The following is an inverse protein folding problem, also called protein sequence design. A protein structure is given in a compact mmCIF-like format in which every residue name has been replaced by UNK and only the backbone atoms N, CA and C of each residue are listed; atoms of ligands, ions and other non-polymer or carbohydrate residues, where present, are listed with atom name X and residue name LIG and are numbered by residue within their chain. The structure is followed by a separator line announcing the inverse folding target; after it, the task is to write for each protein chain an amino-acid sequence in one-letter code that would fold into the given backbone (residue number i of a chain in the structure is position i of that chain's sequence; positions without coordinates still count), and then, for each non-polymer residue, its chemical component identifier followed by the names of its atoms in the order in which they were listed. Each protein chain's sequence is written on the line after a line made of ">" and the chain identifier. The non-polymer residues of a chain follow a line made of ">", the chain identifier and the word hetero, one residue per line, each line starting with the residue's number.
data_IF_529008194819
#
_entry.id   IF_529008194819
#
_cell.length_a   1.000
_cell.length_b   1.000
_cell.length_c   1.000
_cell.angle_alpha   90.00
_cell.angle_beta   90.00
_cell.angle_gamma   90.00
#
_symmetry.space_group_name_H-M   'P 1'
#
loop_
_entity.id
_entity.type
_entity.pdbx_description
1 polymer ?
#
# COMPACT_ATOMS: atom_id res chain seq x y z
N UNK A 1 -8.35 4.76 -33.97
CA UNK A 1 -8.24 3.74 -32.83
C UNK A 1 -6.41 3.37 -33.33
N UNK A 2 -6.14 3.01 -34.18
CA UNK A 2 -4.64 2.84 -34.20
C UNK A 2 -3.81 3.63 -34.32
N UNK A 3 -3.66 5.00 -34.94
CA UNK A 3 -3.81 5.88 -34.70
C UNK A 3 -3.44 6.85 -33.64
N UNK A 4 -4.45 6.99 -32.88
CA UNK A 4 -4.44 7.30 -31.51
C UNK A 4 -3.78 6.91 -30.10
N UNK A 5 -3.37 5.39 -30.46
CA UNK A 5 -2.59 5.16 -29.48
C UNK A 5 -1.06 4.59 -30.09
N UNK A 6 -0.71 5.43 -30.85
CA UNK A 6 0.29 5.47 -31.70
C UNK A 6 1.28 6.66 -31.06
N UNK A 7 0.26 7.77 -30.71
CA UNK A 7 0.50 9.12 -30.22
C UNK A 7 0.18 9.14 -28.42
N UNK A 8 0.18 8.36 -28.06
CA UNK A 8 -0.41 8.05 -26.27
C UNK A 8 0.94 8.34 -25.40
N UNK A 9 1.91 9.59 -25.66
CA UNK A 9 2.72 10.21 -24.99
C UNK A 9 2.47 10.37 -23.50
N UNK A 10 1.34 10.32 -22.86
CA UNK A 10 0.15 10.63 -21.92
C UNK A 10 -0.17 10.01 -21.30
N UNK A 11 -0.48 8.84 -21.97
CA UNK A 11 -1.87 7.70 -21.21
C UNK A 11 -3.32 7.89 -21.50
N UNK A 12 -3.25 8.72 -22.10
CA UNK A 12 -4.63 9.63 -22.76
C UNK A 12 -5.20 8.66 -23.41
N UNK A 13 -5.25 7.57 -23.69
CA UNK A 13 -5.51 6.72 -24.51
C UNK A 13 -5.34 5.20 -23.76
N UNK A 14 -5.36 4.91 -22.75
CA UNK A 14 -4.88 3.64 -21.79
C UNK A 14 -6.15 3.05 -22.07
N UNK A 15 -6.74 1.86 -21.71
CA UNK A 15 -7.33 0.96 -22.18
C UNK A 15 -8.66 1.21 -23.21
N UNK A 16 -8.08 2.32 -23.92
CA UNK A 16 -9.18 2.30 -25.48
C UNK A 16 -9.49 0.81 -26.08
N UNK A 17 -8.34 -0.05 -26.14
CA UNK A 17 -8.18 -1.21 -26.84
C UNK A 17 -9.33 -1.85 -26.08
N UNK A 18 -9.15 -2.14 -25.02
CA UNK A 18 -10.37 -2.83 -23.80
C UNK A 18 -11.72 -2.20 -24.03
N UNK A 19 -12.10 -0.51 -23.89
CA UNK A 19 -13.60 -0.42 -23.75
C UNK A 19 -14.01 -0.36 -25.37
N UNK A 20 -13.32 -0.68 -26.48
CA UNK A 20 -13.65 -0.53 -28.21
C UNK A 20 -13.55 -2.05 -28.46
N UNK A 21 -13.24 -3.23 -27.39
CA UNK A 21 -13.14 -4.67 -27.53
C UNK A 21 -14.86 -5.14 -27.92
N UNK A 22 -15.87 -4.77 -27.73
CA UNK A 22 -17.34 -5.51 -27.77
C UNK A 22 -17.97 -4.77 -29.32
N UNK A 23 -16.96 -3.76 -29.52
CA UNK A 23 -17.81 -3.17 -30.80
C UNK A 23 -16.63 -3.74 -32.07
N UNK A 24 -15.17 -4.03 -31.64
CA UNK A 24 -14.51 -4.40 -32.60
C UNK A 24 -14.84 -5.86 -33.16
N UNK A 25 -14.96 -6.57 -31.95
CA UNK A 25 -15.45 -8.09 -32.39
C UNK A 25 -13.77 -8.61 -32.30
N UNK A 26 -14.33 -10.07 -32.66
CA UNK A 26 -13.06 -11.17 -33.04
C UNK A 26 -12.18 -10.48 -34.07
N UNK A 27 -12.42 -10.46 -34.97
CA UNK A 27 -12.21 -9.89 -36.36
C UNK A 27 -11.15 -8.31 -35.87
N UNK A 28 -11.91 -7.42 -35.79
CA UNK A 28 -11.18 -6.11 -35.21
C UNK A 28 -10.13 -6.33 -34.53
N UNK A 29 -9.86 -7.15 -33.31
CA UNK A 29 -8.83 -6.98 -32.20
C UNK A 29 -7.72 -8.10 -33.37
N UNK A 30 -7.86 -9.10 -34.26
CA UNK A 30 -7.19 -9.65 -34.89
C UNK A 30 -6.40 -8.81 -35.78
N UNK A 31 -7.01 -7.86 -36.54
CA UNK A 31 -6.69 -6.51 -37.63
C UNK A 31 -5.88 -5.86 -36.62
N UNK A 32 -6.19 -5.76 -35.61
CA UNK A 32 -5.69 -4.65 -34.87
C UNK A 32 -4.20 -5.07 -34.55
N UNK A 33 -4.17 -6.25 -33.79
CA UNK A 33 -2.79 -7.21 -33.70
C UNK A 33 -1.86 -7.20 -34.95
N UNK A 34 -2.43 -7.54 -35.52
CA UNK A 34 -1.40 -7.54 -37.08
C UNK A 34 -1.40 -6.23 -37.31
N UNK A 35 -1.67 -4.84 -37.64
CA UNK A 35 -1.28 -3.42 -37.07
C UNK A 35 -0.13 -3.33 -36.61
N UNK A 36 -0.30 -3.71 -35.15
CA UNK A 36 0.57 -3.39 -34.10
C UNK A 36 2.45 -4.08 -34.38
N UNK A 37 1.58 -5.49 -34.83
CA UNK A 37 3.18 -6.35 -35.14
C UNK A 37 3.69 -5.87 -36.87
N UNK A 38 2.75 -5.30 -37.20
CA UNK A 38 3.39 -4.40 -38.12
C UNK A 38 4.20 -3.23 -38.69
N UNK A 39 3.58 -2.58 -37.31
CA UNK A 39 4.22 -1.18 -36.62
C UNK A 39 5.59 -1.58 -36.04
N UNK A 40 5.77 -2.48 -34.96
CA UNK A 40 6.77 -2.99 -34.49
C UNK A 40 7.98 -3.18 -35.50
N UNK A 41 7.75 -3.97 -36.67
CA UNK A 41 8.89 -4.44 -37.39
C UNK A 41 9.13 -3.30 -38.53
N UNK A 42 8.40 -1.99 -38.95
CA UNK A 42 8.86 -0.73 -39.62
C UNK A 42 9.86 -0.15 -39.52
N UNK A 43 11.36 0.10 -40.29
CA UNK A 43 12.16 0.33 -39.54
C UNK A 43 12.21 1.37 -38.80
N UNK A 44 12.87 2.03 -37.53
CA UNK A 44 12.86 3.61 -37.09
C UNK A 44 13.78 4.58 -38.17
N UNK A 45 12.99 5.61 -38.24
CA UNK A 45 14.61 6.42 -38.85
C UNK A 45 15.33 7.12 -37.32
N UNK A 46 16.57 5.75 -37.38
CA UNK A 46 18.05 6.13 -36.41
C UNK A 46 18.75 7.11 -37.45
N UNK A 47 18.39 8.49 -36.66
CA UNK A 47 19.65 9.47 -38.00
C UNK A 47 20.84 9.12 -37.86
N UNK A 48 21.68 9.61 -38.52
CA UNK A 48 22.94 8.82 -38.58
C UNK A 48 23.90 9.12 -37.56
N UNK A 49 24.88 8.74 -37.27
CA UNK A 49 25.31 9.26 -35.60
C UNK A 49 25.73 10.22 -35.32
N UNK A 50 26.48 11.26 -36.64
CA UNK A 50 26.64 12.61 -36.70
C UNK A 50 25.50 13.48 -36.54
N UNK A 51 24.16 13.17 -36.70
CA UNK A 51 23.07 13.52 -36.38
C UNK A 51 21.80 13.06 -35.50
N UNK A 52 22.45 12.22 -34.63
CA UNK A 52 21.81 12.13 -33.31
C UNK A 52 21.83 13.20 -32.10
N UNK A 53 20.50 13.47 -31.90
CA UNK A 53 20.16 14.53 -30.62
C UNK A 53 20.38 13.94 -29.32
N UNK A 54 21.33 14.74 -28.93
CA UNK A 54 21.31 14.37 -27.63
C UNK A 54 20.35 15.10 -26.51
N UNK A 55 19.32 14.71 -25.54
CA UNK A 55 18.29 14.87 -24.98
C UNK A 55 18.56 14.71 -23.48
N UNK A 56 19.84 14.01 -23.02
CA UNK A 56 20.27 13.93 -21.71
C UNK A 56 21.36 12.74 -21.14
N UNK A 57 21.57 13.03 -20.04
CA UNK A 57 22.32 11.80 -19.86
C UNK A 57 22.49 11.15 -18.61
N UNK A 58 22.70 9.90 -18.53
CA UNK A 58 22.75 8.71 -17.55
C UNK A 58 23.81 7.88 -17.19
N UNK A 59 24.49 8.24 -15.62
CA UNK A 59 25.22 7.41 -15.30
C UNK A 59 26.88 8.31 -16.15
N UNK A 60 26.74 9.11 -17.07
CA UNK A 60 27.58 9.39 -18.00
C UNK A 60 27.62 9.43 -19.29
N UNK A 61 26.60 8.16 -19.81
CA UNK A 61 26.39 7.98 -21.17
C UNK A 61 25.39 9.38 -21.62
N UNK A 62 25.14 9.74 -22.68
CA UNK A 62 24.21 10.32 -23.61
C UNK A 62 22.74 9.77 -23.85
N UNK A 63 22.06 10.05 -23.73
CA UNK A 63 20.66 9.31 -24.02
C UNK A 63 20.23 10.34 -25.47
N UNK A 64 20.04 9.34 -26.46
CA UNK A 64 19.56 10.39 -27.49
C UNK A 64 18.28 10.25 -28.13
N UNK A 65 17.63 10.88 -28.69
CA UNK A 65 16.02 11.41 -28.87
C UNK A 65 15.87 10.33 -29.25
N UNK A 66 16.31 9.32 -30.50
CA UNK A 66 15.40 8.41 -31.11
C UNK A 66 15.77 6.96 -30.32
N UNK A 67 16.68 7.09 -29.19
CA UNK A 67 16.56 5.91 -28.48
C UNK A 67 15.08 5.86 -27.57
N UNK A 68 15.07 6.97 -27.48
CA UNK A 68 13.68 7.38 -26.13
C UNK A 68 12.18 7.02 -27.45
N UNK A 69 12.28 7.37 -28.50
CA UNK A 69 11.25 7.26 -29.52
C UNK A 69 11.07 5.55 -29.86
N UNK A 70 12.10 4.95 -30.16
CA UNK A 70 12.24 3.48 -29.87
C UNK A 70 11.39 2.63 -28.87
N UNK A 71 12.42 3.25 -27.75
CA UNK A 71 11.89 2.55 -26.91
C UNK A 71 10.00 2.90 -26.08
N UNK A 72 9.74 4.12 -26.77
CA UNK A 72 8.52 4.32 -26.52
C UNK A 72 7.62 3.73 -27.44
N UNK A 73 7.92 3.46 -28.52
CA UNK A 73 7.28 2.46 -29.44
C UNK A 73 6.92 1.34 -29.39
N UNK A 74 8.13 0.55 -28.97
CA UNK A 74 8.43 -0.77 -28.46
C UNK A 74 7.34 -0.96 -27.10
N UNK A 75 7.56 -0.29 -26.41
CA UNK A 75 6.45 0.17 -24.90
C UNK A 75 5.15 -0.28 -25.41
N UNK A 76 5.06 0.96 -26.23
CA UNK A 76 3.14 1.08 -27.13
C UNK A 76 3.15 -0.25 -27.65
N UNK A 77 3.98 -0.45 -28.19
CA UNK A 77 3.10 -1.99 -29.09
C UNK A 77 2.98 -2.50 -28.02
N UNK A 78 4.04 -3.06 -26.99
CA UNK A 78 3.57 -4.17 -25.90
C UNK A 78 2.57 -3.75 -25.28
N UNK A 79 2.17 -2.68 -24.93
CA UNK A 79 1.08 -2.62 -24.27
C UNK A 79 -0.35 -2.82 -24.73
N UNK A 80 -0.17 -2.41 -25.87
CA UNK A 80 -1.47 -2.82 -27.02
C UNK A 80 -1.82 -4.10 -27.65
N UNK A 81 -0.64 -5.07 -27.60
CA UNK A 81 -0.34 -6.31 -27.84
C UNK A 81 -1.16 -7.25 -26.51
N UNK A 82 -0.82 -6.31 -25.27
CA UNK A 82 -1.58 -6.93 -24.22
C UNK A 82 -2.84 -6.89 -24.20
N UNK A 83 -2.98 -5.22 -24.06
CA UNK A 83 -4.44 -5.12 -24.02
C UNK A 83 -5.47 -6.16 -25.25
N UNK A 84 -4.95 -6.47 -26.44
CA UNK A 84 -5.57 -7.22 -27.14
C UNK A 84 -5.47 -9.06 -26.84
N UNK A 85 -4.24 -8.89 -26.67
CA UNK A 85 -4.47 -10.41 -25.73
C UNK A 85 -5.83 -10.92 -24.69
N UNK A 86 -5.86 -9.51 -23.88
CA UNK A 86 -6.15 -10.01 -22.76
C UNK A 86 -8.00 -9.78 -23.23
N UNK A 87 -8.82 -8.79 -23.77
CA UNK A 87 -9.73 -8.70 -25.04
C UNK A 87 -10.20 -9.70 -25.82
N UNK A 88 -9.33 -10.51 -26.32
CA UNK A 88 -9.54 -11.88 -26.84
C UNK A 88 -9.73 -13.09 -25.74
N UNK A 89 -9.11 -12.64 -24.60
CA UNK A 89 -8.56 -14.41 -23.24
C UNK A 89 -7.66 -14.91 -24.04
N UNK A 90 -6.58 -14.50 -24.81
CA UNK A 90 -5.55 -15.28 -25.10
C UNK A 90 -4.06 -15.13 -24.19
N UNK A 91 -4.32 -15.83 -23.02
CA UNK A 91 -3.45 -15.69 -22.02
C UNK A 91 -1.76 -16.03 -22.43
N UNK A 92 -1.80 -17.01 -23.27
CA UNK A 92 -0.31 -17.27 -23.91
C UNK A 92 0.16 -15.98 -24.56
N UNK A 93 -0.46 -15.74 -25.45
CA UNK A 93 -0.54 -14.28 -26.50
C UNK A 93 -0.08 -13.30 -25.39
N UNK A 94 -0.81 -12.85 -24.37
CA UNK A 94 0.11 -11.88 -23.41
C UNK A 94 1.06 -12.30 -22.19
N UNK A 95 1.27 -13.83 -22.25
CA UNK A 95 2.75 -13.99 -21.92
C UNK A 95 3.94 -13.80 -22.43
N UNK A 96 3.83 -14.36 -24.00
CA UNK A 96 4.15 -13.87 -24.76
C UNK A 96 4.93 -12.23 -24.66
N UNK A 97 4.16 -11.70 -24.61
CA UNK A 97 4.46 -10.52 -24.67
C UNK A 97 5.47 -9.53 -23.41
N UNK A 98 5.28 -10.73 -21.82
CA UNK A 98 6.15 -10.43 -21.44
C UNK A 98 7.85 -10.53 -21.45
N UNK A 99 9.18 -10.09 -21.37
CA UNK A 99 10.01 -10.02 -21.34
C UNK A 99 10.22 -11.65 -20.02
N UNK A 100 11.31 -12.58 -20.58
CA UNK A 100 11.33 -13.50 -19.55
C UNK A 100 11.72 -13.36 -17.74
N UNK A 101 12.82 -12.09 -18.11
CA UNK A 101 13.29 -11.66 -16.55
C UNK A 101 12.08 -10.92 -16.32
N UNK A 102 11.73 -10.21 -16.64
CA UNK A 102 10.21 -9.65 -15.85
C UNK A 102 9.28 -10.72 -15.60
N UNK A 103 9.15 -11.75 -16.14
CA UNK A 103 7.81 -12.62 -15.41
C UNK A 103 7.91 -12.95 -14.55
N UNK A 104 9.29 -12.75 -13.82
CA UNK A 104 9.72 -13.56 -12.32
C UNK A 104 9.53 -12.04 -11.10
N UNK A 105 9.06 -10.57 -11.96
CA UNK A 105 8.58 -10.13 -11.01
C UNK A 105 7.18 -10.12 -10.33
N UNK A 106 7.28 -9.87 -9.23
CA UNK A 106 6.52 -11.03 -8.38
C UNK A 106 4.60 -9.78 -8.83
N UNK A 107 4.97 -8.59 -9.17
CA UNK A 107 3.41 -7.94 -9.81
C UNK A 107 3.07 -8.77 -11.04
N UNK A 108 4.13 -8.82 -12.14
CA UNK A 108 3.52 -9.62 -13.39
C UNK A 108 3.33 -11.13 -12.84
N UNK A 109 4.22 -11.60 -11.78
CA UNK A 109 3.81 -13.27 -12.24
C UNK A 109 2.13 -13.01 -11.51
N UNK A 110 2.04 -12.07 -10.44
CA UNK A 110 0.42 -11.85 -10.23
C UNK A 110 -0.99 -11.86 -11.59
N UNK A 111 0.06 -10.94 -12.69
CA UNK A 111 -1.06 -10.72 -13.11
C UNK A 111 -1.05 -11.52 -14.24
N UNK A 112 -0.25 -12.53 -14.36
CA UNK A 112 -0.15 -13.69 -15.28
C UNK A 112 -0.80 -14.79 -14.70
N UNK A 113 -0.59 -14.92 -13.35
CA UNK A 113 -1.65 -16.02 -12.62
C UNK A 113 -3.33 -15.52 -12.57
N UNK A 114 -3.56 -13.84 -12.34
CA UNK A 114 -4.53 -13.90 -12.70
C UNK A 114 -5.65 -14.30 -13.96
N UNK A 115 -5.14 -13.76 -15.27
CA UNK A 115 -5.23 -14.58 -16.06
C UNK A 115 -5.05 -15.82 -16.51
N UNK A 116 -4.00 -16.61 -16.16
CA UNK A 116 -4.26 -17.90 -15.74
C UNK A 116 -5.52 -18.83 -15.21
N UNK A 117 -5.84 -18.09 -13.89
CA UNK A 117 -7.18 -18.32 -13.34
C UNK A 117 -8.60 -18.43 -13.98
N UNK A 118 -8.43 -17.02 -14.63
CA UNK A 118 -9.49 -17.34 -15.67
C UNK A 118 -9.84 -17.88 -16.68
N UNK A 119 -8.60 -18.21 -17.45
CA UNK A 119 -9.04 -19.73 -18.25
C UNK A 119 -8.89 -20.95 -17.50
N UNK A 120 -8.76 -21.09 -16.29
CA UNK A 120 -8.95 -22.12 -15.88
C UNK A 120 -7.97 -23.04 -15.21
N UNK A 121 -6.66 -22.42 -15.75
CA UNK A 121 -5.32 -23.12 -15.58
C UNK A 121 -4.91 -22.65 -14.36
N UNK A 122 -5.41 -23.37 -13.13
CA UNK A 122 -4.73 -22.63 -11.76
C UNK A 122 -3.50 -23.64 -11.30
N UNK A 123 -3.13 -24.76 -12.19
CA UNK A 123 -1.71 -25.41 -11.87
C UNK A 123 -0.81 -24.04 -12.21
N UNK A 124 -0.79 -23.93 -13.47
CA UNK A 124 0.08 -22.80 -14.69
C UNK A 124 0.18 -21.51 -13.61
N UNK A 125 -0.66 -21.37 -13.21
CA UNK A 125 -0.91 -20.18 -11.97
C UNK A 125 -0.02 -20.12 -10.50
N UNK A 126 -0.10 -21.30 -10.29
CA UNK A 126 0.62 -21.89 -9.25
C UNK A 126 1.99 -21.81 -9.23
N UNK A 127 2.61 -21.96 -10.23
CA UNK A 127 3.80 -22.34 -10.87
C UNK A 127 4.42 -21.09 -11.22
N UNK A 128 3.76 -20.18 -11.82
CA UNK A 128 4.22 -18.92 -12.43
C UNK A 128 4.35 -18.10 -10.78
N UNK A 129 3.90 -18.18 -9.85
CA UNK A 129 3.12 -17.45 -8.63
C UNK A 129 5.11 -18.21 -8.42
N UNK A 130 5.19 -19.06 -8.41
CA UNK A 130 6.23 -20.08 -7.16
C UNK A 130 7.70 -19.49 -8.13
N UNK A 131 7.67 -19.37 -9.35
CA UNK A 131 8.88 -18.93 -10.08
C UNK A 131 9.19 -17.66 -9.49
N UNK A 132 8.23 -16.92 -8.75
CA UNK A 132 8.91 -14.93 -9.09
C UNK A 132 9.48 -15.16 -8.17
N UNK A 133 10.78 -14.11 -7.87
CA UNK A 133 11.58 -13.64 -7.47
C UNK A 133 11.28 -13.23 -6.11
N UNK A 134 11.36 -14.64 -5.29
CA UNK A 134 11.06 -14.38 -3.56
C UNK A 134 12.49 -13.61 -2.48
N UNK A 135 13.24 -12.90 -3.33
CA UNK A 135 14.39 -11.91 -2.45
C UNK A 135 13.82 -11.77 -0.82
N UNK A 136 12.71 -11.27 -0.98
CA UNK A 136 11.96 -10.37 0.05
C UNK A 136 10.70 -11.26 0.38
N UNK A 137 10.27 -12.90 0.83
CA UNK A 137 9.08 -13.47 0.78
C UNK A 137 7.67 -12.47 1.96
N UNK A 138 8.93 -11.69 2.68
CA UNK A 138 7.97 -10.75 3.20
C UNK A 138 7.75 -9.50 2.79
N UNK A 139 8.09 -9.50 2.11
CA UNK A 139 7.99 -7.66 0.66
C UNK A 139 7.08 -8.29 -0.15
N UNK A 140 6.13 -9.20 -0.75
CA UNK A 140 5.47 -9.74 -1.55
C UNK A 140 4.55 -9.13 -1.43
N UNK A 141 4.12 -7.94 -2.79
CA UNK A 141 3.27 -7.18 -3.17
C UNK A 141 1.46 -7.94 -2.45
N UNK A 142 0.94 -6.92 -2.42
CA UNK A 142 -0.57 -7.61 -1.77
C UNK A 142 -1.56 -8.25 -3.02
N UNK A 143 -0.76 -7.98 -4.20
CA UNK A 143 -1.49 -8.54 -5.34
C UNK A 143 -1.06 -9.91 -5.75
N UNK A 144 0.60 -10.28 -5.56
CA UNK A 144 0.70 -11.19 -5.46
C UNK A 144 -0.04 -12.57 -4.31
N UNK A 145 0.26 -12.17 -3.12
CA UNK A 145 -1.00 -12.74 -1.75
C UNK A 145 -2.36 -13.03 -2.21
N UNK A 146 -2.59 -12.31 -2.59
CA UNK A 146 -4.56 -12.12 -3.32
C UNK A 146 -4.23 -13.32 -4.51
N UNK A 147 -3.31 -13.00 -5.65
CA UNK A 147 -3.45 -14.15 -6.65
C UNK A 147 -2.94 -16.12 -6.11
N UNK A 148 -1.60 -15.71 -4.96
CA UNK A 148 -1.24 -17.52 -4.62
C UNK A 148 -2.72 -17.94 -3.83
N UNK A 149 -3.08 -17.10 -2.91
CA UNK A 149 -4.83 -17.13 -2.32
C UNK A 149 -6.18 -17.69 -3.34
N UNK A 150 -6.24 -17.24 -4.63
CA UNK A 150 -7.12 -17.34 -5.55
C UNK A 150 -6.90 -18.91 -6.14
N UNK A 151 -5.53 -18.83 -6.11
CA UNK A 151 -4.94 -20.29 -6.63
C UNK A 151 -4.85 -21.26 -6.20
N UNK A 152 -4.79 -21.27 -4.88
CA UNK A 152 -5.16 -22.08 -4.05
C UNK A 152 -6.52 -22.72 -4.09
N UNK A 153 -7.34 -21.52 -3.68
CA UNK A 153 -8.93 -21.91 -3.91
C UNK A 153 -9.34 -22.54 -5.24
N UNK A 154 -9.21 -21.93 -6.63
CA UNK A 154 -9.26 -22.58 -7.84
C UNK A 154 -8.99 -24.17 -7.44
N UNK A 155 -7.23 -24.09 -6.80
CA UNK A 155 -6.94 -26.25 -6.62
C UNK A 155 -7.61 -27.05 -5.69
N UNK A 156 -8.36 -26.64 -4.85
CA UNK A 156 -9.72 -27.10 -3.78
C UNK A 156 -9.02 -27.14 -2.96
N UNK A 157 -7.69 -26.52 -2.39
CA UNK A 157 -6.61 -26.34 -1.37
C UNK A 157 -7.19 -24.92 -0.51
N UNK A 158 -8.38 -25.44 -0.51
CA UNK A 158 -9.00 -23.98 0.70
C UNK A 158 -8.46 -24.18 1.99
N UNK A 159 -7.83 -25.54 2.77
CA UNK A 159 -7.33 -25.23 3.78
C UNK A 159 -5.82 -24.72 4.11
N UNK A 160 -5.19 -24.77 2.96
CA UNK A 160 -4.21 -24.04 2.64
C UNK A 160 -4.29 -22.73 2.38
N UNK A 161 -5.26 -22.27 1.98
CA UNK A 161 -5.60 -20.97 1.11
C UNK A 161 -6.02 -20.02 2.56
N UNK A 162 -6.46 -20.25 3.80
CA UNK A 162 -7.01 -20.02 4.87
C UNK A 162 -5.86 -19.94 5.49
N UNK A 163 -4.97 -20.95 5.10
CA UNK A 163 -3.96 -20.32 6.58
C UNK A 163 -3.04 -19.73 5.61
N UNK A 164 -2.93 -19.42 4.85
CA UNK A 164 -1.70 -18.50 3.92
C UNK A 164 -2.41 -17.10 4.35
N UNK A 165 -3.80 -16.80 3.88
CA UNK A 165 -4.47 -15.24 4.56
C UNK A 165 -4.23 -15.07 6.08
N UNK A 166 -4.39 -15.93 6.82
CA UNK A 166 -3.62 -16.02 8.51
C UNK A 166 -2.44 -15.54 8.55
N UNK A 167 -1.34 -16.37 8.15
CA UNK A 167 -0.03 -15.92 7.93
C UNK A 167 0.26 -14.53 7.42
N UNK A 168 -0.36 -14.02 6.29
CA UNK A 168 -0.08 -12.79 5.68
C UNK A 168 -0.61 -11.78 6.69
N UNK A 169 -1.88 -11.96 7.19
CA UNK A 169 -2.49 -10.83 8.49
C UNK A 169 -1.48 -11.19 9.32
N UNK A 170 -1.32 -12.05 10.33
CA UNK A 170 0.09 -11.92 11.07
C UNK A 170 1.23 -11.11 10.92
N UNK A 171 1.82 -11.19 9.43
CA UNK A 171 3.37 -10.59 9.19
C UNK A 171 3.16 -9.10 9.09
N UNK A 172 1.72 -8.52 8.46
CA UNK A 172 1.37 -7.01 8.14
C UNK A 172 0.47 -6.80 8.25
N UNK A 173 -0.62 -7.50 9.33
CA UNK A 173 -1.97 -6.30 9.89
C UNK A 173 -2.61 -5.92 9.04
N UNK A 174 -2.50 -6.82 7.44
CA UNK A 174 -3.65 -5.89 6.45
C UNK A 174 -5.12 -6.54 6.52
N UNK A 175 -5.85 -5.72 6.95
CA UNK A 175 -7.02 -5.75 6.98
C UNK A 175 -7.98 -6.86 6.23
N UNK A 176 -7.56 -6.86 4.81
CA UNK A 176 -7.91 -7.03 3.46
C UNK A 176 -7.93 -9.13 4.10
N UNK A 177 -7.04 -9.22 4.11
CA UNK A 177 -6.52 -10.95 4.35
C UNK A 177 -7.23 -11.32 5.72
N UNK A 178 -7.22 -10.64 6.79
CA UNK A 178 -8.53 -10.63 8.11
C UNK A 178 -9.81 -10.60 7.90
N UNK A 179 -10.49 -9.61 7.01
CA UNK A 179 -11.65 -9.97 6.42
C UNK A 179 -11.99 -11.19 5.43
N UNK A 180 -11.26 -11.70 4.86
CA UNK A 180 -11.18 -12.68 3.84
C UNK A 180 -10.87 -13.57 4.68
N UNK A 181 -10.38 -13.85 5.59
CA UNK A 181 -10.01 -14.80 6.44
C UNK A 181 -11.47 -15.61 7.59
N UNK A 182 -11.99 -14.47 8.38
CA UNK A 182 -13.25 -14.44 9.03
C UNK A 182 -14.09 -14.45 8.32
N UNK A 183 -14.63 -13.89 6.70
CA UNK A 183 -15.32 -14.61 5.79
C UNK A 183 -16.18 -15.98 5.89
N UNK A 184 -15.12 -16.70 5.93
CA UNK A 184 -15.06 -17.54 5.38
C UNK A 184 -14.87 -19.24 6.56
N UNK A 185 -14.87 -18.52 7.72
CA UNK A 185 -15.17 -19.14 8.55
C UNK A 185 -16.76 -19.23 8.85
N UNK A 186 -17.03 -20.75 9.60
CA UNK A 186 -18.43 -20.59 10.18
C UNK A 186 -19.03 -19.56 11.30
N UNK A 187 -19.89 -19.14 11.46
CA UNK A 187 -20.95 -18.12 11.80
C UNK A 187 -20.64 -17.39 13.41
N UNK A 188 -19.77 -18.90 14.23
CA UNK A 188 -19.28 -19.04 15.75
C UNK A 188 -17.99 -19.02 15.84
N UNK A 189 -17.18 -19.03 14.41
CA UNK A 189 -16.06 -19.05 14.84
C UNK A 189 -15.21 -17.82 14.20
N UNK A 190 -16.05 -16.63 13.29
CA UNK A 190 -15.47 -15.23 13.34
C UNK A 190 -15.07 -14.78 14.33
N UNK A 191 -16.07 -14.25 15.75
CA UNK A 191 -15.54 -13.51 16.74
C UNK A 191 -14.17 -14.25 17.87
N UNK A 192 -13.64 -15.49 17.65
CA UNK A 192 -13.05 -15.93 18.44
C UNK A 192 -11.87 -15.68 17.12
N UNK A 193 -11.74 -16.04 16.15
CA UNK A 193 -10.56 -15.44 15.41
C UNK A 193 -10.57 -13.94 15.07
N UNK A 194 -11.45 -13.00 15.23
CA UNK A 194 -11.26 -12.09 15.12
C UNK A 194 -10.58 -11.56 16.81
N UNK A 195 -11.14 -12.12 17.93
CA UNK A 195 -10.41 -11.99 19.20
C UNK A 195 -8.66 -12.20 19.06
N UNK A 196 -8.75 -13.51 18.33
CA UNK A 196 -7.07 -13.66 18.38
C UNK A 196 -6.49 -12.99 17.44
N UNK A 197 -7.28 -12.17 16.37
CA UNK A 197 -6.30 -11.72 15.49
C UNK A 197 -6.20 -10.15 15.95
N UNK A 198 -6.81 -9.76 17.08
CA UNK A 198 -6.67 -8.73 18.34
C UNK A 198 -5.51 -8.56 19.41
N UNK A 199 -5.67 -10.17 19.45
CA UNK A 199 -4.53 -10.29 20.75
C UNK A 199 -3.02 -10.30 19.89
N UNK A 200 -3.19 -10.62 18.52
CA UNK A 200 -2.03 -10.41 17.81
C UNK A 200 -1.68 -9.37 18.06
N UNK A 201 -2.60 -8.70 17.23
CA UNK A 201 -2.34 -6.81 16.33
C UNK A 201 -1.57 -6.32 18.21
N UNK A 202 -2.36 -6.55 19.35
CA UNK A 202 -1.72 -5.73 20.66
C UNK A 202 -0.56 -6.03 20.74
N UNK A 203 0.15 -7.09 20.33
CA UNK A 203 1.35 -7.43 20.48
C UNK A 203 2.59 -7.43 19.39
N UNK A 204 2.25 -6.87 18.03
CA UNK A 204 2.69 -6.27 16.93
C UNK A 204 4.13 -5.52 17.13
N UNK A 205 5.29 -6.07 16.59
CA UNK A 205 6.33 -5.36 17.01
C UNK A 205 6.07 -3.93 16.86
N UNK A 206 5.71 -3.23 15.46
CA UNK A 206 5.60 -2.06 15.68
C UNK A 206 4.31 -1.69 15.91
N UNK A 207 4.08 -0.87 17.01
CA UNK A 207 3.10 -0.42 17.60
C UNK A 207 2.35 1.11 16.50
N UNK A 208 2.89 1.90 16.23
CA UNK A 208 1.98 2.86 14.79
C UNK A 208 1.34 1.78 13.75
N UNK A 209 2.47 0.76 13.25
CA UNK A 209 1.72 -0.49 12.30
C UNK A 209 0.42 -0.57 12.74
N UNK A 210 0.32 -1.73 14.21
CA UNK A 210 -0.94 -1.45 14.96
C UNK A 210 -2.19 -0.51 15.16
N UNK A 211 -1.75 0.58 15.30
CA UNK A 211 -2.67 1.20 15.66
C UNK A 211 -3.23 1.66 14.59
N UNK A 212 -2.72 1.70 13.25
CA UNK A 212 -2.95 2.26 12.13
C UNK A 212 -4.04 0.93 11.68
N UNK A 213 -3.78 0.07 11.77
CA UNK A 213 -4.79 -1.45 11.49
C UNK A 213 -6.12 -1.09 12.71
N UNK A 214 -5.86 -0.94 13.94
CA UNK A 214 -6.89 -0.84 14.77
C UNK A 214 -8.27 0.28 14.75
N UNK A 215 -6.85 1.66 13.93
CA UNK A 215 -7.78 2.65 13.10
C UNK A 215 -8.84 2.39 11.86
N UNK A 216 -8.25 1.41 11.05
CA UNK A 216 -8.81 1.35 9.74
C UNK A 216 -9.69 -0.22 10.17
N UNK A 217 -9.83 -1.00 11.43
CA UNK A 217 -10.65 -1.58 11.23
C UNK A 217 -11.85 -1.76 12.06
N UNK A 218 -12.14 -0.31 12.68
CA UNK A 218 -12.57 0.40 13.11
C UNK A 218 -12.83 -0.12 14.52
N UNK A 219 -11.74 -0.48 15.55
CA UNK A 219 -12.01 -1.05 17.05
C UNK A 219 -10.94 -0.26 18.22
N UNK A 220 -12.02 0.88 18.03
CA UNK A 220 -11.77 1.95 18.99
C UNK A 220 -10.63 1.71 20.58
N UNK A 221 -11.80 0.78 20.99
CA UNK A 221 -11.35 0.06 22.75
C UNK A 221 -10.22 -0.52 22.18
N UNK A 222 -10.00 -1.51 21.25
CA UNK A 222 -8.22 -2.16 21.20
C UNK A 222 -7.07 -0.94 20.94
N UNK A 223 -7.22 0.01 19.96
CA UNK A 223 -6.86 1.18 19.86
C UNK A 223 -6.45 1.59 20.99
N UNK A 224 -7.31 2.18 21.96
CA UNK A 224 -7.33 2.45 22.90
C UNK A 224 -6.13 2.04 24.25
N UNK A 225 -6.62 0.59 24.76
CA UNK A 225 -5.81 -0.42 25.11
C UNK A 225 -4.32 -0.45 24.77
N UNK A 226 -4.07 -0.75 23.51
CA UNK A 226 -2.67 -0.44 23.00
C UNK A 226 -2.16 0.58 23.42
N UNK A 227 -2.48 1.77 23.34
CA UNK A 227 -2.04 3.42 23.61
C UNK A 227 -1.56 3.35 24.94
N UNK A 228 -2.57 3.00 25.67
CA UNK A 228 -2.15 2.42 27.22
C UNK A 228 -0.95 2.10 27.78
N UNK A 229 -1.21 0.75 27.00
CA UNK A 229 -0.54 -0.53 27.77
C UNK A 229 0.97 -0.15 26.94
N UNK A 230 1.30 0.23 25.36
CA UNK A 230 2.80 0.73 25.02
C UNK A 230 3.07 2.37 24.53
N UNK A 231 2.71 3.03 25.59
CA UNK A 231 2.57 4.05 25.61
C UNK A 231 4.17 4.98 25.56
N UNK A 232 5.11 3.96 25.68
CA UNK A 232 6.66 4.48 25.80
C UNK A 232 7.32 4.29 24.57
N UNK A 233 6.49 3.66 24.09
CA UNK A 233 6.93 3.22 22.27
C UNK A 233 6.66 4.31 21.46
N UNK A 234 5.36 5.04 21.85
CA UNK A 234 4.62 6.10 21.03
C UNK A 234 5.63 7.32 20.86
N UNK A 235 6.26 7.39 18.82
CA UNK A 235 6.75 8.51 18.33
C UNK A 235 5.52 9.12 18.10
N UNK A 236 6.04 10.38 18.58
CA UNK A 236 5.06 11.92 18.70
C UNK A 236 5.45 12.69 17.15
N UNK A 237 6.75 12.16 16.82
CA UNK A 237 6.77 12.84 15.32
C UNK A 237 5.69 12.21 14.34
N UNK A 238 5.38 11.11 14.01
CA UNK A 238 4.55 10.71 13.26
C UNK A 238 3.25 11.19 13.15
N UNK A 239 3.04 13.00 12.98
CA UNK A 239 1.58 13.62 13.66
C UNK A 239 0.47 13.47 12.94
N UNK A 240 0.68 13.19 11.64
CA UNK A 240 -0.63 12.43 11.15
C UNK A 240 -1.40 11.32 11.15
N UNK A 241 -0.91 10.50 11.52
CA UNK A 241 -0.78 9.19 12.49
C UNK A 241 -1.78 9.76 13.75
N UNK A 242 -0.92 10.02 14.56
CA UNK A 242 -1.14 10.96 16.32
C UNK A 242 -2.17 11.55 16.42
N UNK A 243 -2.22 12.27 15.44
CA UNK A 243 -3.92 13.06 15.52
C UNK A 243 -4.69 12.81 14.98
N UNK A 244 -5.05 12.09 13.94
CA UNK A 244 -5.98 10.99 13.67
C UNK A 244 -6.64 9.69 14.49
N UNK A 245 -5.19 9.24 15.08
CA UNK A 245 -5.75 7.97 16.48
C UNK A 245 -6.37 9.10 17.39
N UNK A 246 -5.70 10.60 18.00
CA UNK A 246 -6.19 11.22 19.15
C UNK A 246 -7.90 11.39 18.83
N UNK A 247 -8.60 12.37 17.79
CA UNK A 247 -9.46 12.48 17.29
C UNK A 247 -10.22 11.58 17.59
N UNK A 248 -10.07 9.81 16.73
CA UNK A 248 -10.95 8.36 16.60
C UNK A 248 -11.54 8.13 18.01
N UNK A 249 -10.10 8.50 19.04
CA UNK A 249 -10.46 8.40 20.61
C UNK A 249 -11.08 9.18 21.47
N UNK A 250 -11.43 10.51 21.19
CA UNK A 250 -11.79 11.63 21.62
C UNK A 250 -12.95 11.04 22.45
N UNK A 251 -13.92 10.86 22.06
CA UNK A 251 -15.35 10.30 22.90
C UNK A 251 -15.10 9.73 23.65
N UNK A 252 -14.94 8.78 23.56
CA UNK A 252 -14.97 6.89 24.98
C UNK A 252 -13.90 7.14 25.48
N UNK A 253 -12.42 7.62 24.92
CA UNK A 253 -10.86 7.05 25.44
C UNK A 253 -10.47 7.86 25.98
N UNK A 254 -10.78 9.19 26.74
CA UNK A 254 -9.77 10.65 26.83
C UNK A 254 -8.66 10.01 27.57
N UNK A 255 -8.46 9.10 27.95
CA UNK A 255 -6.71 8.76 28.64
C UNK A 255 -5.58 8.33 27.58
N UNK A 256 -6.55 7.62 26.53
CA UNK A 256 -5.71 7.40 24.97
C UNK A 256 -5.23 8.53 24.60
N UNK A 257 -6.35 9.48 24.12
CA UNK A 257 -6.33 10.67 23.61
C UNK A 257 -5.50 11.77 24.11
N UNK A 258 -5.57 11.53 25.72
CA UNK A 258 -4.15 12.21 26.36
C UNK A 258 -2.88 11.91 26.49
N UNK A 259 -2.60 10.40 26.11
CA UNK A 259 -1.59 9.68 26.17
C UNK A 259 -1.20 10.09 24.75
N UNK A 260 -1.63 10.04 23.67
CA UNK A 260 -1.62 11.00 22.08
C UNK A 260 -0.90 12.31 22.11
N UNK A 261 -1.75 12.77 22.43
CA UNK A 261 -1.49 14.49 22.47
C UNK A 261 -0.10 14.36 23.43
N UNK A 262 0.04 14.11 24.65
CA UNK A 262 1.36 13.81 25.13
C UNK A 262 2.48 13.96 24.64
N UNK A 263 2.72 12.54 23.78
CA UNK A 263 3.44 12.00 22.64
C UNK A 263 4.41 13.37 21.85
N UNK A 264 3.13 13.67 21.50
CA UNK A 264 3.34 15.13 20.45
C UNK A 264 4.16 16.27 21.05
N UNK A 265 3.66 16.81 21.97
CA UNK A 265 4.13 17.34 22.84
C UNK A 265 5.94 16.92 23.46
N UNK A 266 5.98 16.18 23.90
CA UNK A 266 7.15 15.55 24.33
C UNK A 266 7.51 15.62 23.13
N UNK A 267 7.12 14.77 22.22
CA UNK A 267 8.75 14.93 21.27
C UNK A 267 8.64 16.31 20.22
N UNK A 268 7.88 17.00 20.57
CA UNK A 268 8.11 18.71 19.96
C UNK A 268 9.01 19.44 21.08
N UNK A 269 8.91 19.31 22.42
CA UNK A 269 9.78 20.02 22.77
C UNK A 269 11.76 19.24 23.50
N UNK A 270 11.46 18.13 23.53
CA UNK A 270 12.63 17.71 23.31
C UNK A 270 13.46 18.11 21.99
N UNK A 271 12.82 17.99 21.32
CA UNK A 271 13.57 18.53 19.64
C UNK A 271 13.55 19.77 19.72
N UNK A 272 13.40 20.50 20.51
CA UNK A 272 13.03 22.17 20.30
C UNK A 272 12.03 22.54 18.90
N UNK A 273 11.43 21.80 18.57
CA UNK A 273 10.59 21.77 17.10
C UNK A 273 9.28 23.15 16.98
N UNK A 274 10.22 24.67 17.24
CA UNK A 274 9.89 25.39 17.37
C UNK A 274 8.18 25.93 16.25
N UNK A 275 8.47 25.27 15.40
CA UNK A 275 7.38 25.66 13.83
C UNK A 275 6.00 24.63 15.06
N UNK A 276 6.35 24.13 15.59
CA UNK A 276 5.06 23.51 16.03
C UNK A 276 4.56 23.56 17.60
N UNK A 277 4.98 24.47 18.25
CA UNK A 277 5.12 24.92 20.07
C UNK A 277 3.34 25.72 19.86
N UNK A 278 2.96 26.22 18.49
CA UNK A 278 1.36 26.38 19.02
C UNK A 278 0.58 24.90 18.88
N UNK A 279 0.87 24.30 18.28
CA UNK A 279 0.38 22.80 17.83
C UNK A 279 0.32 22.28 19.54
N UNK A 280 1.63 22.29 20.20
CA UNK A 280 1.99 21.82 21.14
C UNK A 280 1.13 22.45 22.19
N UNK A 281 0.98 23.48 22.54
CA UNK A 281 0.29 24.35 23.52
C UNK A 281 -0.91 24.12 23.23
N UNK A 282 -1.77 24.21 21.92
CA UNK A 282 -3.04 23.72 21.92
C UNK A 282 -3.44 22.60 22.15
N UNK A 283 -2.15 21.65 22.03
CA UNK A 283 -2.33 20.02 22.62
C UNK A 283 -2.68 19.58 24.51
N UNK A 284 -1.83 20.66 24.82
CA UNK A 284 -1.83 20.66 26.52
C UNK A 284 -3.12 21.30 26.98
N UNK A 285 -3.61 22.00 26.07
CA UNK A 285 -4.73 22.72 26.75
C UNK A 285 -6.27 21.91 26.07
N UNK A 286 -5.86 21.01 25.20
CA UNK A 286 -6.90 20.17 24.89
C UNK A 286 -6.57 18.20 26.56
N UNK A 287 -5.61 18.47 26.61
CA UNK A 287 -5.22 17.56 27.88
C UNK A 287 -5.54 18.27 28.80
N UNK A 288 -5.44 19.65 29.25
CA UNK A 288 -6.81 20.17 30.49
C UNK A 288 -7.89 19.99 30.19
N UNK A 289 -8.55 19.51 29.59
CA UNK A 289 -10.18 19.93 29.12
C UNK A 289 -10.40 18.35 29.15
N UNK A 290 -9.55 17.30 28.73
CA UNK A 290 -10.00 16.06 28.85
C UNK A 290 -9.48 15.80 30.23
N UNK A 291 -8.87 15.85 31.39
CA UNK A 291 -8.54 15.61 32.72
C UNK A 291 -9.69 15.43 33.81
N UNK A 292 -10.50 16.20 33.83
CA UNK A 292 -12.17 16.18 34.52
C UNK A 292 -12.52 14.94 34.05
N UNK A 293 -13.08 14.19 32.64
CA UNK A 293 -13.16 12.80 32.25
C UNK A 293 -12.12 11.96 32.75
N UNK A 294 -11.30 11.37 32.99
CA UNK A 294 -10.42 10.52 33.54
C UNK A 294 -10.26 9.96 34.74
N UNK A 295 -11.25 9.33 35.31
CA UNK A 295 -11.00 8.99 36.53
C UNK A 295 -9.97 8.07 37.30
N UNK A 296 -8.65 7.35 36.23
CA UNK A 296 -7.82 6.87 36.69
C UNK A 296 -6.91 7.10 35.66
N UNK A 297 -5.54 7.70 35.71
CA UNK A 297 -4.35 8.43 34.77
C UNK A 297 -3.77 7.00 34.34
N UNK A 298 -3.75 5.82 35.86
CA UNK A 298 -2.63 4.97 35.88
C UNK A 298 -1.48 5.70 36.16
N UNK A 299 -0.75 4.78 35.03
CA UNK A 299 0.95 5.09 35.19
C UNK A 299 1.13 6.29 34.43
N UNK A 300 0.40 6.67 33.43
CA UNK A 300 0.62 8.63 33.11
C UNK A 300 0.64 9.54 33.76
N UNK A 301 0.12 9.45 34.72
CA UNK A 301 -0.09 10.46 35.59
C UNK A 301 -1.15 11.45 34.96
N UNK A 302 -1.42 11.98 36.41
CA UNK A 302 -2.27 13.17 36.54
C UNK A 302 -1.83 14.58 35.40
N UNK A 303 -2.97 15.30 35.21
CA UNK A 303 -2.36 16.30 34.45
C UNK A 303 -1.73 17.18 34.85
N UNK A 304 -1.49 17.50 36.23
CA UNK A 304 -0.68 18.53 37.07
C UNK A 304 0.80 17.75 37.38
N UNK A 305 0.87 16.97 37.62
CA UNK A 305 1.94 16.05 37.89
C UNK A 305 2.82 16.11 36.45
N UNK A 306 1.95 16.04 35.35
CA UNK A 306 2.52 15.64 33.70
C UNK A 306 3.28 17.39 33.81
N UNK A 307 2.11 18.50 34.16
CA UNK A 307 3.07 19.93 33.67
C UNK A 307 3.66 19.85 34.50
N UNK A 308 4.08 19.66 36.17
CA UNK A 308 4.99 20.23 36.62
C UNK A 308 6.46 19.49 36.02
N UNK A 309 6.15 18.36 35.58
CA UNK A 309 7.23 17.68 34.94
C UNK A 309 7.58 18.19 33.99
N UNK A 310 6.77 19.04 32.92
CA UNK A 310 6.53 19.29 32.01
C UNK A 310 7.69 21.01 32.13
N UNK A 311 7.22 21.55 33.09
CA UNK A 311 7.72 22.92 33.50
C UNK A 311 8.99 22.89 34.13
N UNK A 312 9.79 21.81 34.93
CA UNK A 312 11.00 21.51 35.39
C UNK A 312 12.08 21.02 33.97
N UNK A 313 11.36 20.13 33.12
CA UNK A 313 12.29 19.96 32.12
C UNK A 313 12.71 20.87 30.91
N UNK A 314 11.43 21.45 30.76
CA UNK A 314 11.59 22.58 29.20
C UNK A 314 10.88 24.18 29.60
N UNK A 315 10.99 24.33 30.86
CA UNK A 315 10.98 26.07 31.37
C UNK A 315 11.34 26.96 31.21
N UNK A 316 12.83 26.70 29.95
CA UNK A 316 13.36 27.54 29.44
C UNK A 316 12.66 27.63 28.35
N UNK A 317 11.80 27.25 27.48
CA UNK A 317 11.16 26.99 26.12
C UNK A 317 10.27 28.55 26.50
N UNK A 318 10.76 29.47 26.46
CA UNK A 318 9.87 30.62 26.62
C UNK A 318 8.84 30.98 25.32
N UNK A 319 9.07 30.36 24.51
CA UNK A 319 8.41 30.47 22.98
C UNK A 319 7.40 29.36 23.08
N UNK A 320 7.58 28.49 23.61
CA UNK A 320 6.10 27.60 24.33
C UNK A 320 5.41 28.06 25.22
N UNK A 321 5.76 28.51 25.99
CA UNK A 321 5.49 28.87 27.59
C UNK A 321 4.35 30.11 27.42
N UNK A 322 4.85 30.72 26.50
CA UNK A 322 3.83 31.94 25.97
C UNK A 322 2.65 31.95 25.21
N UNK A 323 2.83 30.33 24.76
CA UNK A 323 1.62 30.16 24.03
C UNK A 323 0.56 29.15 24.86
N UNK A 324 1.16 29.12 26.06
CA UNK A 324 0.20 28.19 26.91
C UNK A 324 -0.69 29.29 28.02
N UNK A 325 -1.98 29.19 27.68
CA UNK A 325 -2.43 29.91 29.12
C UNK A 325 -3.57 29.21 29.99
#
# INVERSE_FOLDING_TARGET
>A
MFRATQNDGYGQYDNLIAAMAPALGKDGLNRLKTLFIQWSKEPTDTPAEDKREIIGWNGGSPIYEDEIHGNHRDLTVRIALQEVADAQGDVDAYIAQQPEKTRKTPTIAADIAHRLLLAGRAKEALETLDEADMRSWTAMPFEWQLARVDTLEALGDAEEAQAYRWECFKRSLHQEHLRAFLKRLPDFDDLEAEEKAFAHAQTFPDIHHALGFFLNWPAPAEAAKLVVTRKTELDGDLYELMTRAADALAEKHPLAKTILLRSMIDFTLENSRSSRYKHAARHLADCASLAPHIDDFGNAGSHDVYVAELKRRHGKKHGFWSLVT
#
